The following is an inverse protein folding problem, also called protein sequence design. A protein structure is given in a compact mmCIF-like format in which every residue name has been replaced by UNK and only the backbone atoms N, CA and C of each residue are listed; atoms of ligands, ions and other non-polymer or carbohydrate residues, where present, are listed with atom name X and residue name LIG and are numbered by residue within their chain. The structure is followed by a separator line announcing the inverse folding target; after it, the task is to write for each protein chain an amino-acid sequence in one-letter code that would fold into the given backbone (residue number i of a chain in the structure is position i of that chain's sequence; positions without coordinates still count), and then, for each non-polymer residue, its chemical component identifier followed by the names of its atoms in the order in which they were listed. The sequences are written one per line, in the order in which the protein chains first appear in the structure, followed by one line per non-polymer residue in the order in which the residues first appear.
data_IF_652349894893
#
_entry.id   IF_652349894893
#
_cell.length_a   1.000
_cell.length_b   1.000
_cell.length_c   1.000
_cell.angle_alpha   90.00
_cell.angle_beta   90.00
_cell.angle_gamma   90.00
#
_symmetry.space_group_name_H-M   'P 1'
#
loop_
_entity.id
_entity.type
_entity.pdbx_description
1 polymer ?
#
# COMPACT_ATOMS: atom_id res chain seq x y z
N UNK A 1 -3.85 11.49 -2.02
CA UNK A 1 -2.79 11.54 -1.21
C UNK A 1 -1.55 10.67 -1.66
N UNK A 2 -2.04 9.38 -2.49
CA UNK A 2 -0.94 8.86 -3.39
C UNK A 2 -0.97 9.73 -4.77
N UNK A 3 -1.75 9.95 -5.33
CA UNK A 3 -1.81 10.87 -6.73
C UNK A 3 -0.73 11.69 -6.50
N UNK A 4 -0.97 12.30 -5.41
CA UNK A 4 0.07 13.97 -5.16
C UNK A 4 1.35 13.50 -5.07
N UNK A 5 1.62 12.21 -4.38
CA UNK A 5 3.50 11.95 -4.34
C UNK A 5 3.77 11.47 -5.97
N UNK A 6 2.53 11.01 -6.44
CA UNK A 6 3.12 10.95 -7.51
C UNK A 6 3.49 11.98 -8.94
N UNK A 7 2.15 13.15 -8.75
CA UNK A 7 2.29 13.59 -9.81
C UNK A 7 3.77 14.74 -9.08
N UNK A 8 4.09 14.53 -7.54
CA UNK A 8 5.30 15.66 -7.23
C UNK A 8 6.53 14.77 -7.51
N UNK A 9 6.65 13.46 -8.01
CA UNK A 9 7.86 12.79 -8.78
C UNK A 9 7.72 13.28 -9.65
N UNK A 10 6.77 12.93 -10.76
CA UNK A 10 7.26 13.12 -12.35
C UNK A 10 6.80 14.20 -12.24
N UNK A 11 7.02 15.81 -11.79
CA UNK A 11 7.39 16.84 -12.02
C UNK A 11 8.81 17.29 -11.23
N UNK A 12 9.49 16.25 -10.46
CA UNK A 12 10.76 16.62 -10.36
C UNK A 12 11.25 15.43 -11.28
N UNK A 13 11.44 14.95 -11.52
CA UNK A 13 11.76 13.63 -12.42
C UNK A 13 12.33 14.07 -14.19
N UNK A 14 10.95 14.85 -14.42
CA UNK A 14 11.25 16.08 -15.37
C UNK A 14 12.43 17.43 -15.17
N UNK A 15 12.52 17.59 -13.47
CA UNK A 15 13.65 18.49 -13.84
C UNK A 15 14.91 17.93 -13.86
N UNK A 16 15.37 16.63 -12.97
CA UNK A 16 16.71 16.52 -12.58
C UNK A 16 17.46 15.42 -13.95
N UNK A 17 16.20 14.60 -14.82
CA UNK A 17 16.35 14.15 -15.78
C UNK A 17 16.77 12.74 -15.47
N UNK A 18 17.13 12.18 -14.37
CA UNK A 18 17.43 11.55 -13.99
C UNK A 18 16.03 9.99 -14.49
N UNK A 19 16.47 9.02 -15.35
CA UNK A 19 15.50 8.41 -16.02
C UNK A 19 15.64 7.40 -15.19
N UNK A 20 16.36 6.56 -14.56
CA UNK A 20 15.99 5.69 -13.05
C UNK A 20 15.02 5.97 -12.07
N UNK A 21 14.51 7.06 -12.06
CA UNK A 21 13.63 7.80 -10.90
C UNK A 21 12.74 6.61 -11.11
N UNK A 22 11.87 5.95 -10.60
CA UNK A 22 10.43 4.85 -10.73
C UNK A 22 9.72 5.76 -9.82
N UNK A 23 8.93 6.76 -10.25
CA UNK A 23 7.69 7.94 -9.58
C UNK A 23 6.77 7.05 -8.99
N UNK A 24 6.40 5.32 -9.17
CA UNK A 24 5.33 5.10 -9.44
C UNK A 24 5.62 3.81 -8.18
N UNK A 25 6.90 3.79 -7.39
CA UNK A 25 7.26 2.98 -6.12
C UNK A 25 7.18 3.46 -4.77
N UNK A 26 7.30 4.76 -4.89
CA UNK A 26 6.37 5.79 -3.61
C UNK A 26 4.55 5.16 -3.06
N UNK A 27 3.96 5.51 -4.43
CA UNK A 27 2.81 5.07 -4.64
C UNK A 27 2.28 3.83 -4.60
N UNK A 28 2.86 2.57 -5.01
CA UNK A 28 2.49 1.10 -5.14
C UNK A 28 3.06 0.90 -3.12
N UNK A 29 4.03 1.84 -2.73
CA UNK A 29 4.41 1.40 -1.42
C UNK A 29 3.23 1.67 0.17
N UNK A 30 2.67 3.04 -0.48
CA UNK A 30 1.26 3.36 -0.21
C UNK A 30 0.02 2.51 -0.16
N UNK A 31 -0.10 1.90 -1.76
CA UNK A 31 -1.50 1.47 -1.52
C UNK A 31 -1.55 -0.24 -1.19
N UNK A 32 0.03 -0.55 -1.58
CA UNK A 32 0.08 -2.16 -0.36
C UNK A 32 -0.38 -1.99 1.03
N UNK A 33 0.34 -0.71 1.48
CA UNK A 33 0.60 -0.58 2.92
C UNK A 33 -1.01 -0.33 3.83
N UNK A 34 -2.13 -0.07 2.40
CA UNK A 34 -3.72 -0.27 2.98
C UNK A 34 -4.13 -1.21 2.43
N UNK A 35 -3.73 -1.57 2.10
CA UNK A 35 -4.20 -3.20 1.30
C UNK A 35 -3.94 -4.31 2.78
N UNK A 36 -2.74 -4.46 2.76
CA UNK A 36 -2.25 -5.12 3.79
C UNK A 36 -2.85 -5.03 5.05
N UNK A 37 -2.87 -3.80 5.64
CA UNK A 37 -3.79 -3.11 6.80
C UNK A 37 -4.83 -4.19 6.89
N UNK A 38 -5.86 -3.71 5.13
CA UNK A 38 -7.02 -4.55 5.53
C UNK A 38 -7.15 -5.94 5.52
N UNK A 39 -5.77 -6.90 5.00
CA UNK A 39 -5.71 -8.08 4.68
C UNK A 39 -5.44 -8.67 6.71
N UNK A 40 -4.66 -8.01 7.23
CA UNK A 40 -4.36 -8.83 8.75
C UNK A 40 -6.00 -8.30 9.44
N UNK A 41 -6.05 -6.71 9.01
CA UNK A 41 -7.80 -6.80 10.00
C UNK A 41 -9.08 -8.39 9.11
N UNK A 42 -8.44 -8.32 7.90
CA UNK A 42 -9.73 -9.75 7.24
C UNK A 42 -9.47 -10.89 8.11
N UNK A 43 -7.90 -11.32 7.85
CA UNK A 43 -7.55 -12.73 8.07
C UNK A 43 -7.15 -12.98 9.73
N UNK A 44 -7.43 -12.17 10.61
CA UNK A 44 -7.27 -12.27 12.18
C UNK A 44 -8.40 -11.73 13.12
N UNK A 45 -9.30 -11.43 12.59
CA UNK A 45 -10.39 -11.33 13.63
C UNK A 45 -11.52 -12.22 14.28
N UNK A 46 -11.30 -13.49 13.81
CA UNK A 46 -12.04 -14.69 14.32
C UNK A 46 -10.89 -14.92 15.91
N UNK A 47 -9.47 -14.65 16.24
CA UNK A 47 -9.11 -15.06 17.23
C UNK A 47 -8.19 -13.87 17.96
N UNK A 48 -8.52 -13.44 19.01
CA UNK A 48 -7.98 -12.50 19.77
C UNK A 48 -7.45 -12.13 20.25
N UNK A 49 -5.94 -12.32 19.69
CA UNK A 49 -4.78 -12.56 20.34
C UNK A 49 -3.57 -12.13 19.17
N UNK A 50 -3.85 -11.89 18.16
CA UNK A 50 -2.49 -11.89 17.82
C UNK A 50 -2.64 -10.19 16.41
N UNK A 51 -3.84 -9.67 16.43
CA UNK A 51 -3.92 -8.06 15.51
C UNK A 51 -2.60 -7.43 16.11
N UNK A 52 -1.59 -7.45 15.39
CA UNK A 52 -0.80 -6.60 15.43
C UNK A 52 -0.37 -5.48 14.51
N UNK A 53 -1.63 -5.04 14.21
CA UNK A 53 -1.32 -3.94 13.44
C UNK A 53 -0.27 -2.98 13.11
N UNK A 54 0.25 -2.49 15.02
CA UNK A 54 1.48 -1.87 15.14
C UNK A 54 2.56 -2.42 14.91
N UNK A 55 3.10 -4.06 14.90
CA UNK A 55 4.53 -4.29 14.32
C UNK A 55 4.00 -4.28 12.60
N UNK A 56 3.17 -4.72 11.91
CA UNK A 56 3.16 -4.79 10.40
C UNK A 56 3.67 -2.82 10.01
N UNK A 57 2.47 -1.98 10.56
CA UNK A 57 3.20 -0.65 10.18
C UNK A 57 4.21 0.00 10.79
N UNK A 58 4.96 -0.41 11.90
CA UNK A 58 6.20 -0.28 12.32
C UNK A 58 7.54 -1.14 11.07
N UNK A 59 6.77 -2.04 10.61
CA UNK A 59 7.88 -2.39 9.70
C UNK A 59 7.73 -1.69 8.44
N UNK A 60 6.59 -1.29 7.93
CA UNK A 60 6.47 -0.28 6.96
C UNK A 60 7.04 1.30 7.10
N UNK A 61 7.02 1.87 8.10
CA UNK A 61 7.76 3.03 8.68
C UNK A 61 9.19 2.63 8.70
N UNK A 62 9.83 1.65 9.87
CA UNK A 62 11.15 1.95 9.28
C UNK A 62 11.73 1.10 7.71
N UNK A 63 11.18 0.29 7.22
CA UNK A 63 11.51 0.66 5.76
C UNK A 63 11.71 1.51 5.04
N UNK A 64 10.21 2.59 5.27
CA UNK A 64 9.87 3.48 3.90
C UNK A 64 9.87 4.97 4.99
N UNK A 65 10.05 4.80 5.94
CA UNK A 65 9.90 6.49 7.14
C UNK A 65 11.29 7.42 6.34
N UNK A 66 12.57 6.51 6.16
CA UNK A 66 13.57 7.92 5.85
C UNK A 66 13.33 7.79 4.25
N UNK A 67 12.53 7.36 3.78
CA UNK A 67 12.54 8.03 2.23
C UNK A 67 11.73 9.34 2.02
N UNK A 68 12.56 10.00 1.03
CA UNK A 68 12.44 11.47 1.05
C UNK A 68 10.82 11.66 0.70
N UNK A 69 10.72 11.02 -0.43
CA UNK A 69 9.35 10.64 -1.35
C UNK A 69 8.12 10.20 -0.38
N UNK A 70 8.50 10.08 0.40
CA UNK A 70 7.14 9.49 1.39
C UNK A 70 7.06 9.89 2.85
N UNK A 71 7.98 11.46 3.38
CA UNK A 71 8.27 12.07 4.21
C UNK A 71 7.11 12.94 4.43
N UNK A 72 6.61 13.48 3.44
CA UNK A 72 5.04 14.31 3.71
C UNK A 72 3.90 13.50 4.10
N UNK A 73 4.02 12.01 3.18
CA UNK A 73 3.23 11.10 4.09
C UNK A 73 2.82 10.71 5.00
N UNK A 74 4.34 10.15 6.07
CA UNK A 74 4.29 10.48 7.34
C UNK A 74 3.92 11.41 8.18
N UNK A 75 4.44 12.39 7.77
CA UNK A 75 3.96 13.60 8.33
C UNK A 75 2.66 13.98 8.62
N UNK A 76 1.60 13.94 7.86
CA UNK A 76 0.42 13.82 7.37
C UNK A 76 -0.23 12.83 8.20
N UNK A 77 -0.08 11.64 7.98
CA UNK A 77 -0.54 10.11 8.69
C UNK A 77 -0.36 10.57 10.54
N UNK A 78 1.12 10.82 10.68
CA UNK A 78 0.96 11.00 12.60
C UNK A 78 0.33 11.97 12.67
N UNK A 79 0.09 12.90 11.88
CA UNK A 79 -1.13 14.43 12.53
C UNK A 79 -2.23 13.48 12.67
N UNK A 80 -2.77 12.88 11.21
CA UNK A 80 -4.02 12.42 11.62
C UNK A 80 -4.25 11.17 13.01
N UNK A 81 -4.76 11.50 13.93
CA UNK A 81 -4.78 10.78 15.53
C UNK A 81 -5.95 9.51 15.03
N UNK A 82 -6.65 9.73 13.90
CA UNK A 82 -7.43 8.41 13.90
C UNK A 82 -6.80 7.16 13.87
N UNK A 83 -5.52 6.77 13.60
CA UNK A 83 -4.98 5.55 13.84
C UNK A 83 -4.02 5.45 15.01
N UNK A 84 -4.30 6.26 15.48
CA UNK A 84 -3.92 6.16 17.22
C UNK A 84 -4.97 5.70 18.07
N UNK A 85 -6.25 6.39 18.07
CA UNK A 85 -7.17 6.31 19.08
C UNK A 85 -8.26 4.82 18.52
N UNK A 86 -8.49 4.07 17.51
CA UNK A 86 -8.85 2.87 17.09
C UNK A 86 -8.01 1.57 17.08
N UNK A 87 -7.31 1.50 17.52
CA UNK A 87 -6.37 0.74 18.03
C UNK A 87 -7.03 -1.12 18.74
N UNK A 88 -8.25 -0.63 18.99
CA UNK A 88 -9.11 -1.45 19.71
C UNK A 88 -10.33 -1.72 19.17
N UNK A 89 -10.69 -1.15 18.04
CA UNK A 89 -11.83 -1.63 17.26
C UNK A 89 -11.71 -2.38 16.68
N UNK A 90 -12.41 -3.92 16.65
CA UNK A 90 -12.40 -4.90 15.41
C UNK A 90 -12.65 -4.29 14.48
N UNK A 91 -12.29 -3.88 13.59
CA UNK A 91 -12.58 -3.45 11.94
C UNK A 91 -12.95 -5.00 11.14
N UNK A 92 -13.83 -5.07 10.05
CA UNK A 92 -14.46 -6.49 9.82
C UNK A 92 -14.68 -5.62 8.22
N UNK A 93 -13.66 -6.24 7.44
CA UNK A 93 -13.95 -6.24 5.79
C UNK A 93 -14.32 -7.55 5.48
N UNK A 94 -15.41 -7.23 4.78
CA UNK A 94 -15.90 -8.83 4.32
C UNK A 94 -14.76 -9.58 2.98
N UNK A 95 -14.29 -10.92 3.01
CA UNK A 95 -13.60 -11.19 1.93
C UNK A 95 -13.92 -10.52 0.35
N UNK A 96 -15.15 -10.34 0.21
CA UNK A 96 -15.70 -10.00 -1.10
C UNK A 96 -15.08 -8.44 -1.00
N UNK A 97 -15.52 -7.34 -0.11
CA UNK A 97 -14.97 -5.82 0.23
C UNK A 97 -13.26 -6.19 0.10
N UNK A 98 -12.59 -6.73 0.78
CA UNK A 98 -10.69 -7.15 0.18
C UNK A 98 -10.56 -7.57 -0.84
N UNK A 99 -11.66 -8.62 -1.80
CA UNK A 99 -10.90 -9.19 -2.91
C UNK A 99 -11.18 -7.61 -4.16
N UNK A 100 -12.85 -7.06 -3.65
CA UNK A 100 -12.78 -5.33 -4.70
C UNK A 100 -11.30 -4.65 -4.20
N UNK A 101 -11.13 -4.06 -3.48
CA UNK A 101 -10.53 -3.08 -2.72
C UNK A 101 -8.80 -3.84 -3.23
N UNK A 102 -8.44 -4.86 -3.31
CA UNK A 102 -7.22 -5.71 -3.89
C UNK A 102 -7.05 -5.55 -5.91
N UNK A 103 -8.29 -6.04 -6.00
CA UNK A 103 -8.55 -5.56 -7.56
C UNK A 103 -7.95 -4.64 -7.80
N UNK A 104 -8.63 -3.59 -6.96
CA UNK A 104 -8.61 -1.65 -7.73
C UNK A 104 -7.48 -1.47 -8.01
N UNK A 105 -6.51 -2.21 -6.90
CA UNK A 105 -4.67 -1.91 -6.56
C UNK A 105 -4.05 -2.38 -7.70
N UNK A 106 -4.50 -3.96 -7.76
CA UNK A 106 -3.71 -4.57 -8.64
C UNK A 106 -4.33 -3.82 -9.86
N UNK A 107 -4.92 -3.78 -10.43
CA UNK A 107 -5.57 -2.82 -11.98
C UNK A 107 -4.84 -1.41 -11.78
N UNK A 108 -4.94 -0.51 -10.73
CA UNK A 108 -3.98 0.48 -10.49
C UNK A 108 -2.66 0.22 -11.11
N UNK A 109 -1.74 -0.81 -10.28
CA UNK A 109 -0.74 -0.65 -10.24
C UNK A 109 -0.31 -1.35 -11.96
N UNK A 110 -0.85 -2.10 -12.58
CA UNK A 110 -0.67 -2.88 -13.92
C UNK A 110 -0.99 -1.89 -14.52
N UNK A 111 -2.15 -0.74 -14.62
CA UNK A 111 -2.13 0.16 -15.48
C UNK A 111 -0.93 1.61 -15.82
N UNK A 112 0.02 1.33 -14.53
CA UNK A 112 1.34 2.22 -14.59
C UNK A 112 1.82 1.57 -15.75
N UNK A 113 2.36 0.00 -15.71
CA UNK A 113 3.01 -0.67 -16.83
C UNK A 113 3.25 -1.53 -16.28
N UNK A 114 3.87 -2.27 -16.90
CA UNK A 114 4.26 -3.90 -17.02
C UNK A 114 5.55 -4.20 -16.02
N UNK A 115 6.47 -3.14 -16.48
CA UNK A 115 7.52 -3.09 -15.02
C UNK A 115 7.31 -3.13 -13.41
N UNK A 116 6.18 -1.64 -13.44
CA UNK A 116 5.70 -2.01 -12.09
C UNK A 116 5.20 -2.91 -11.64
N UNK A 117 4.27 -3.67 -12.47
CA UNK A 117 3.25 -4.70 -12.12
C UNK A 117 4.57 -5.60 -12.36
N UNK A 118 5.56 -6.57 -12.77
CA UNK A 118 6.66 -7.11 -12.32
C UNK A 118 7.26 -7.03 -10.99
N UNK A 119 7.53 -5.56 -11.04
CA UNK A 119 8.47 -5.49 -9.60
C UNK A 119 7.38 -5.81 -8.35
N UNK A 120 6.18 -5.34 -8.34
CA UNK A 120 5.20 -5.03 -7.41
C UNK A 120 5.11 -6.55 -6.97
N UNK A 121 4.51 -7.63 -8.21
CA UNK A 121 4.32 -9.07 -7.92
C UNK A 121 5.65 -9.38 -6.91
N UNK A 122 7.10 -9.11 -7.29
CA UNK A 122 8.08 -9.71 -6.39
C UNK A 122 8.31 -9.75 -5.35
N UNK A 123 8.22 -8.23 -5.14
CA UNK A 123 8.38 -7.60 -4.04
C UNK A 123 7.31 -7.37 -2.75
N UNK A 124 6.03 -7.37 -3.58
CA UNK A 124 4.83 -7.09 -2.32
C UNK A 124 4.08 -8.51 -2.30
N UNK A 125 4.24 -9.55 -3.42
CA UNK A 125 3.88 -11.03 -3.33
C UNK A 125 1.71 -10.28 -2.84
N UNK A 126 1.37 -9.31 -4.01
CA UNK A 126 -0.23 -9.00 -4.09
C UNK A 126 -1.27 -9.82 -3.56
N UNK A 127 -2.28 -9.99 -2.89
CA UNK A 127 -3.49 -10.77 -2.54
C UNK A 127 -4.24 -10.65 -4.23
N UNK A 128 -4.44 -11.79 -4.54
CA UNK A 128 -5.56 -11.90 -5.81
C UNK A 128 -5.83 -13.23 -5.64
N UNK A 129 -7.11 -12.54 -5.07
CA UNK A 129 -7.95 -13.82 -5.34
C UNK A 129 -8.47 -14.97 -6.58
N UNK A 130 -8.78 -16.26 -5.84
CA UNK A 130 -8.89 -17.36 -6.98
C UNK A 130 -9.87 -16.96 -8.16
N UNK A 131 -10.80 -16.41 -8.34
CA UNK A 131 -11.78 -15.42 -9.43
C UNK A 131 -10.61 -14.89 -10.47
N UNK A 132 -9.75 -14.03 -9.63
CA UNK A 132 -9.06 -12.56 -10.29
C UNK A 132 -7.47 -13.54 -11.18
N UNK A 133 -6.67 -14.56 -10.45
CA UNK A 133 -6.00 -15.45 -11.01
C UNK A 133 -5.83 -15.54 -12.60
N UNK A 134 -6.73 -15.55 -13.12
CA UNK A 134 -6.54 -15.57 -14.75
C UNK A 134 -6.27 -13.94 -15.53
N UNK A 135 -6.71 -13.14 -14.51
CA UNK A 135 -6.52 -11.75 -15.27
C UNK A 135 -4.97 -11.10 -14.94
N UNK A 136 -4.41 -11.67 -13.01
CA UNK A 136 -3.69 -10.73 -12.96
C UNK A 136 -1.86 -12.45 -13.05
N UNK A 137 -2.41 -12.94 -14.00
CA UNK A 137 -1.25 -14.07 -14.32
C UNK A 137 -0.14 -13.32 -13.95
#
# INVERSE_FOLDING_TARGET
MAEKIYDKCEKTDKKDGDKNKKCYRPVISVLRMFVKRLEITNKKCDKTAACDEEKEWNNFHDKYGKDKDLKEFFSEWEKDEWHKYKKSCKRFVSEEALDIVSSDVNWYVKGIGEEAWSEYKKEHKPYISNKQKQIFK
#
